data_IF_906979997402
#
_entry.id   IF_906979997402
#
_cell.length_a   1.000
_cell.length_b   1.000
_cell.length_c   1.000
_cell.angle_alpha   90.00
_cell.angle_beta   90.00
_cell.angle_gamma   90.00
#
_symmetry.space_group_name_H-M   'P 1'
#
loop_
_entity.id
_entity.type
_entity.pdbx_description
1 polymer ?
#
# COMPACT_ATOMS: atom_id res chain seq x y z
N UNK A 1 -2.03 -19.90 11.71
CA UNK A 1 -1.87 -20.23 13.27
C UNK A 1 -0.88 -19.11 13.94
N UNK A 2 -1.41 -18.08 15.00
CA UNK A 2 -0.01 -17.73 15.76
C UNK A 2 -0.39 -17.85 17.18
N UNK A 3 0.48 -17.89 18.25
CA UNK A 3 0.35 -17.74 19.54
C UNK A 3 0.61 -16.77 20.01
N UNK A 4 -0.22 -15.54 21.01
CA UNK A 4 -0.13 -14.89 21.75
C UNK A 4 1.15 -15.48 23.39
N UNK A 5 1.75 -14.03 22.92
CA UNK A 5 3.13 -14.40 24.42
C UNK A 5 1.91 -13.65 25.08
N UNK A 6 2.95 -13.51 26.73
CA UNK A 6 2.13 -13.35 27.77
C UNK A 6 1.83 -11.46 27.52
N UNK A 7 2.63 -10.71 27.38
CA UNK A 7 2.09 -9.31 26.44
C UNK A 7 1.00 -8.98 25.81
N UNK A 8 0.46 -10.37 25.43
CA UNK A 8 -0.62 -9.88 24.27
C UNK A 8 -1.60 -10.60 24.59
N UNK A 9 -1.58 -12.04 25.41
CA UNK A 9 -2.66 -12.29 26.31
C UNK A 9 -3.51 -11.90 27.03
N UNK A 10 -4.60 -12.05 26.30
CA UNK A 10 -6.09 -10.98 26.53
C UNK A 10 -6.11 -9.53 26.16
N UNK A 11 -5.52 -9.24 25.06
CA UNK A 11 -5.89 -8.53 24.18
C UNK A 11 -6.80 -9.47 22.93
N UNK A 12 -7.35 -8.68 22.20
CA UNK A 12 -7.99 -9.10 20.75
C UNK A 12 -6.95 -8.68 19.94
N UNK A 13 -6.24 -9.70 19.36
CA UNK A 13 -5.07 -9.47 18.30
C UNK A 13 -5.30 -10.07 16.86
N UNK A 14 -5.04 -9.44 15.63
CA UNK A 14 -5.73 -9.80 14.78
C UNK A 14 -4.14 -9.41 13.50
N UNK A 15 -3.50 -10.94 13.05
CA UNK A 15 -2.64 -10.25 11.93
C UNK A 15 -3.19 -9.90 10.71
N UNK A 16 -2.52 -8.69 10.16
CA UNK A 16 -3.69 -8.11 8.97
C UNK A 16 -2.36 -7.56 7.78
N UNK A 17 -2.97 -7.74 6.79
CA UNK A 17 -2.17 -7.11 5.65
C UNK A 17 -1.53 -7.61 4.85
N UNK A 18 -0.30 -7.13 4.49
CA UNK A 18 0.71 -8.31 3.75
C UNK A 18 0.69 -9.40 4.17
N UNK A 19 0.78 -9.72 5.58
CA UNK A 19 1.26 -10.81 5.84
C UNK A 19 0.24 -11.67 5.60
N UNK A 20 -0.86 -11.79 5.95
CA UNK A 20 -2.30 -12.61 5.81
C UNK A 20 -2.36 -12.36 4.44
N UNK A 21 -2.85 -11.66 3.31
CA UNK A 21 -2.31 -11.80 1.78
C UNK A 21 -1.24 -12.76 1.72
N UNK A 22 -0.02 -12.39 1.15
CA UNK A 22 1.23 -13.37 1.26
C UNK A 22 1.21 -14.87 1.55
N UNK A 23 0.64 -15.15 2.77
CA UNK A 23 0.57 -16.51 3.71
C UNK A 23 -0.38 -17.23 2.20
N UNK A 24 -2.01 -16.37 2.13
CA UNK A 24 -2.70 -16.88 0.92
C UNK A 24 -2.61 -17.30 -0.04
N UNK A 25 -1.38 -16.85 -0.80
CA UNK A 25 -0.78 -16.72 -1.84
C UNK A 25 0.53 -17.69 -2.27
N UNK A 26 0.88 -18.50 -0.65
CA UNK A 26 1.67 -19.48 -0.40
C UNK A 26 3.28 -18.66 -0.71
N UNK A 27 3.23 -17.37 -0.48
CA UNK A 27 4.47 -16.75 -0.20
C UNK A 27 5.00 -16.71 0.76
N UNK A 28 6.20 -16.46 1.36
CA UNK A 28 7.01 -16.12 2.78
C UNK A 28 6.27 -15.32 3.13
N UNK A 29 6.21 -15.00 3.97
CA UNK A 29 5.66 -14.24 5.16
C UNK A 29 7.12 -13.65 5.94
N UNK A 30 7.74 -12.18 5.21
CA UNK A 30 9.04 -11.67 6.29
C UNK A 30 8.44 -10.85 7.62
N UNK A 31 6.95 -9.66 7.03
CA UNK A 31 7.00 -8.89 8.31
C UNK A 31 5.55 -9.37 8.76
N UNK A 32 5.25 -8.93 9.52
CA UNK A 32 4.16 -9.03 10.50
C UNK A 32 3.25 -7.78 10.84
N UNK A 33 2.26 -7.61 10.86
CA UNK A 33 1.32 -6.17 11.06
C UNK A 33 0.29 -6.91 12.23
N UNK A 34 0.14 -6.15 13.02
CA UNK A 34 -1.01 -6.59 14.30
C UNK A 34 -2.06 -5.59 13.93
N UNK A 35 -3.19 -6.01 13.93
CA UNK A 35 -3.86 -4.85 14.75
C UNK A 35 -4.92 -5.18 15.98
N UNK A 36 -4.62 -4.26 17.07
CA UNK A 36 -5.73 -4.82 18.20
C UNK A 36 -6.36 -3.92 18.54
N UNK A 37 -7.81 -5.10 18.92
CA UNK A 37 -9.01 -4.36 19.07
C UNK A 37 -9.83 -3.61 20.65
N UNK A 38 -10.30 -3.15 20.81
CA UNK A 38 -10.66 -2.84 22.20
C UNK A 38 -9.65 -2.07 23.34
N UNK A 39 -8.54 -1.82 22.92
CA UNK A 39 -7.47 -1.43 23.80
C UNK A 39 -7.65 0.37 23.45
N UNK A 40 -6.74 0.76 24.76
CA UNK A 40 -6.12 2.37 24.50
C UNK A 40 -4.64 2.11 24.41
N UNK A 41 -4.40 3.37 24.07
CA UNK A 41 -2.73 3.55 23.90
C UNK A 41 -2.40 3.27 25.66
N UNK A 42 -2.45 3.70 26.72
CA UNK A 42 -2.25 3.62 28.14
C UNK A 42 -2.50 2.06 28.59
N UNK A 43 -3.40 0.94 28.02
CA UNK A 43 -3.14 -0.28 28.00
C UNK A 43 -2.20 -0.90 27.25
N UNK A 44 -1.85 -0.59 26.05
CA UNK A 44 -0.70 -0.63 25.50
C UNK A 44 0.62 -0.62 26.01
N UNK A 45 0.94 0.35 27.04
CA UNK A 45 2.16 0.90 27.49
C UNK A 45 2.35 0.35 29.01
N UNK A 46 1.16 -0.05 29.08
CA UNK A 46 1.23 -0.71 30.80
C UNK A 46 1.69 -2.20 30.54
N UNK A 47 1.28 -2.92 29.40
CA UNK A 47 1.87 -3.78 29.01
C UNK A 47 3.72 -3.76 28.39
N UNK A 48 4.24 -2.08 28.32
CA UNK A 48 5.30 -2.75 27.69
C UNK A 48 5.98 -2.36 26.80
N UNK A 49 4.67 -2.12 25.61
CA UNK A 49 4.87 -1.88 24.23
C UNK A 49 5.44 -0.25 24.15
N UNK A 50 6.04 0.10 23.47
CA UNK A 50 6.47 1.49 22.68
C UNK A 50 5.98 2.10 21.97
N UNK A 51 5.67 3.10 21.88
CA UNK A 51 4.41 4.32 20.80
C UNK A 51 5.43 4.60 20.39
N UNK A 52 5.42 4.29 18.79
CA UNK A 52 5.98 5.06 17.33
C UNK A 52 5.11 5.97 16.47
N UNK A 53 5.89 6.50 16.48
CA UNK A 53 5.09 7.38 15.38
C UNK A 53 4.14 8.91 16.37
N UNK A 54 3.95 9.78 15.60
CA UNK A 54 3.34 10.98 16.42
C UNK A 54 1.98 11.14 16.18
N UNK A 55 1.33 10.45 15.03
CA UNK A 55 -0.16 10.82 14.32
C UNK A 55 -0.89 9.71 14.60
N UNK A 56 0.09 8.24 14.74
CA UNK A 56 -0.71 7.25 14.58
C UNK A 56 -0.37 6.03 15.76
N UNK A 57 -1.67 5.69 16.55
CA UNK A 57 -1.42 4.71 17.18
C UNK A 57 -0.86 3.14 17.39
N UNK A 58 0.75 3.34 17.51
CA UNK A 58 1.17 2.64 16.64
C UNK A 58 2.06 2.03 17.55
N UNK A 59 2.32 0.64 18.18
CA UNK A 59 3.61 0.47 19.28
C UNK A 59 4.33 -0.69 18.65
N UNK A 60 5.50 -0.72 18.64
CA UNK A 60 6.59 -2.18 19.01
C UNK A 60 6.58 -2.55 20.02
N UNK A 61 6.28 -4.00 19.63
CA UNK A 61 6.67 -5.04 20.76
C UNK A 61 7.86 -5.24 20.87
N UNK A 62 8.14 -5.00 22.48
CA UNK A 62 9.46 -5.07 23.17
C UNK A 62 10.64 -5.53 22.58
N UNK A 63 10.35 -6.82 22.59
CA UNK A 63 11.15 -8.27 22.21
C UNK A 63 11.38 -8.71 20.86
N UNK A 64 10.21 -8.37 19.99
CA UNK A 64 9.92 -8.78 18.63
C UNK A 64 10.07 -7.57 17.68
N UNK A 65 9.94 -6.62 18.22
CA UNK A 65 9.70 -5.09 17.52
C UNK A 65 8.83 -5.23 16.52
N UNK A 66 7.81 -5.74 16.28
CA UNK A 66 6.67 -5.80 15.25
C UNK A 66 5.82 -5.06 16.12
N UNK A 67 5.32 -4.96 14.17
CA UNK A 67 4.01 -3.58 14.95
C UNK A 67 3.14 -3.87 15.06
N UNK A 68 2.15 -3.23 15.99
CA UNK A 68 0.90 -3.45 16.71
C UNK A 68 0.36 -1.89 16.59
N UNK A 69 -0.92 -1.69 15.60
CA UNK A 69 -1.45 -0.99 15.05
C UNK A 69 -2.77 -1.10 16.33
N UNK A 70 -3.55 -0.02 16.87
CA UNK A 70 -5.11 -0.02 17.33
C UNK A 70 -5.96 0.33 16.36
N UNK A 71 -6.94 -0.64 16.67
CA UNK A 71 -8.32 -0.23 15.28
C UNK A 71 -8.24 0.97 15.48
N UNK A 72 -8.21 1.54 14.19
CA UNK A 72 -8.71 3.14 13.78
C UNK A 72 -9.88 2.98 12.95
N UNK A 73 -10.25 4.14 12.60
CA UNK A 73 -11.07 5.01 11.54
C UNK A 73 -10.30 6.36 11.06
N UNK A 74 -9.97 6.38 10.02
CA UNK A 74 -9.69 7.78 9.41
C UNK A 74 -10.50 8.43 8.94
N UNK A 75 -10.33 10.57 8.82
CA UNK A 75 -11.58 10.57 8.22
C UNK A 75 -10.50 12.06 7.53
N UNK A 76 -10.71 12.47 6.18
CA UNK A 76 -10.14 12.99 5.51
C UNK A 76 -10.67 14.77 6.09
N UNK A 77 -9.70 15.77 6.62
CA UNK A 77 -10.35 16.59 7.27
C UNK A 77 -9.40 17.84 6.13
N UNK A 78 -8.47 17.55 5.69
CA UNK A 78 -8.01 19.00 4.75
C UNK A 78 -7.07 18.32 3.21
N UNK A 79 -6.30 18.78 2.86
CA UNK A 79 -5.58 18.43 1.52
C UNK A 79 -4.01 17.63 2.39
N UNK A 80 -3.67 16.87 1.65
CA UNK A 80 -2.31 15.76 1.65
C UNK A 80 -2.49 15.13 2.85
N UNK A 81 -1.13 15.11 3.68
CA UNK A 81 -0.89 13.86 4.73
C UNK A 81 -1.57 14.51 6.12
N UNK A 82 -1.33 15.52 6.17
CA UNK A 82 -1.50 16.47 7.51
C UNK A 82 -3.29 16.12 7.39
N UNK A 83 -3.86 15.91 6.63
CA UNK A 83 -5.60 16.56 6.10
C UNK A 83 -6.00 14.88 6.73
N UNK A 84 -5.70 14.03 7.76
CA UNK A 84 -6.38 13.34 8.24
C UNK A 84 -6.91 13.18 9.64
N UNK A 85 -7.84 13.09 10.21
CA UNK A 85 -8.46 12.72 11.29
C UNK A 85 -8.27 11.60 11.98
N UNK A 86 -7.27 11.03 12.87
CA UNK A 86 -6.95 9.36 13.25
C UNK A 86 -7.96 9.23 14.16
N UNK A 87 -8.98 8.44 14.37
CA UNK A 87 -9.70 8.26 15.72
C UNK A 87 -10.05 6.80 16.10
N UNK A 88 -8.83 6.60 17.28
CA UNK A 88 -8.73 5.36 17.22
C UNK A 88 -8.92 5.33 19.08
N UNK A 89 -10.21 4.16 19.20
CA UNK A 89 -10.96 4.56 20.18
C UNK A 89 -11.37 2.86 20.53
N UNK A 90 -11.26 2.02 21.80
CA UNK A 90 -11.50 0.53 22.09
C UNK A 90 -13.10 0.26 21.70
N UNK A 91 -13.67 1.40 21.07
CA UNK A 91 -15.54 0.77 20.46
C UNK A 91 -15.26 0.97 18.69
N UNK A 92 -13.95 0.76 18.09
CA UNK A 92 -13.70 0.63 16.67
C UNK A 92 -13.42 -1.23 16.40
N UNK A 93 -14.11 -1.12 15.21
CA UNK A 93 -14.78 -2.33 15.38
C UNK A 93 -13.00 -3.00 14.66
N UNK A 94 -13.06 -4.76 14.17
CA UNK A 94 -11.89 -5.07 13.32
C UNK A 94 -12.67 -4.68 11.71
N UNK A 95 -13.68 -4.50 11.16
CA UNK A 95 -14.46 -4.23 10.32
C UNK A 95 -14.30 -2.95 9.65
N UNK A 96 -14.54 -1.93 10.76
CA UNK A 96 -14.32 -0.64 10.88
C UNK A 96 -12.76 -0.39 10.19
N UNK A 97 -11.78 -1.03 10.88
CA UNK A 97 -10.06 -0.84 10.28
C UNK A 97 -10.40 -1.32 9.03
N UNK A 98 -10.80 -2.82 8.96
CA UNK A 98 -10.71 -3.41 7.50
C UNK A 98 -11.03 -2.46 6.63
N UNK A 99 -11.95 -2.03 6.84
CA UNK A 99 -13.04 -0.68 5.67
C UNK A 99 -11.95 0.21 4.96
N UNK A 100 -11.15 1.11 5.84
CA UNK A 100 -9.98 1.90 5.09
C UNK A 100 -8.84 1.43 4.77
N UNK A 101 -8.47 0.27 4.38
CA UNK A 101 -7.57 0.20 3.67
C UNK A 101 -7.75 0.15 2.14
N UNK A 102 -6.27 0.06 1.23
CA UNK A 102 -6.15 0.30 0.42
C UNK A 102 -7.54 -0.69 -0.76
N UNK A 103 -6.97 -2.52 -0.49
CA UNK A 103 -7.59 -3.02 -1.56
C UNK A 103 -8.10 -3.87 -0.98
N UNK A 104 -9.30 -5.32 -1.31
CA UNK A 104 -9.53 -6.43 -0.54
C UNK A 104 -8.44 -7.21 0.09
N UNK A 105 -7.56 -7.13 -0.49
CA UNK A 105 -6.62 -8.61 -0.72
C UNK A 105 -5.56 -8.23 0.60
N UNK A 106 -5.58 -7.06 0.69
CA UNK A 106 -5.01 -6.35 1.75
C UNK A 106 -5.90 -6.13 3.64
N UNK A 107 -7.28 -6.32 3.27
CA UNK A 107 -8.56 -6.17 4.46
C UNK A 107 -8.73 -7.55 4.63
N UNK A 108 -7.93 -8.21 5.15
CA UNK A 108 -8.00 -9.81 5.51
C UNK A 108 -7.16 -9.70 7.30
N UNK A 109 -7.92 -10.66 7.68
CA UNK A 109 -7.84 -10.18 9.08
C UNK A 109 -7.71 -12.13 9.86
N UNK A 110 -6.55 -12.07 10.34
CA UNK A 110 -6.25 -13.70 11.10
C UNK A 110 -5.98 -13.55 12.47
N UNK A 111 -7.70 -14.26 12.95
CA UNK A 111 -7.09 -14.53 14.68
C UNK A 111 -5.85 -15.67 15.12
N UNK A 112 -5.86 -15.78 16.17
CA UNK A 112 -4.64 -16.64 16.95
C UNK A 112 -5.15 -18.11 16.84
N UNK A 113 -6.23 -18.21 16.66
CA UNK A 113 -6.66 -19.69 15.85
C UNK A 113 -6.89 -20.00 14.45
N UNK A 114 -5.87 -19.25 13.66
CA UNK A 114 -5.90 -19.03 12.69
C UNK A 114 -7.37 -18.63 11.46
N UNK A 115 -8.63 -18.83 12.22
CA UNK A 115 -9.64 -17.90 11.58
C UNK A 115 -9.41 -16.77 10.84
N UNK A 116 -9.75 -16.69 9.67
CA UNK A 116 -9.99 -15.83 9.00
C UNK A 116 -11.08 -14.93 9.35
N UNK A 117 -10.95 -13.16 8.46
CA UNK A 117 -12.11 -12.55 9.29
C UNK A 117 -12.10 -11.76 7.76
N UNK A 118 -13.08 -11.73 6.66
CA UNK A 118 -13.11 -11.07 5.01
C UNK A 118 -14.39 -10.84 4.57
N UNK A 119 -14.37 -9.40 5.68
CA UNK A 119 -15.49 -8.60 4.88
C UNK A 119 -15.85 -8.37 3.73
N UNK A 120 -15.28 -8.36 3.55
CA UNK A 120 -14.61 -7.72 1.53
C UNK A 120 -14.21 -8.26 0.81
N UNK A 121 -14.16 -9.77 0.93
CA UNK A 121 -14.20 -11.11 0.25
C UNK A 121 -12.98 -10.75 -0.54
N UNK A 122 -11.28 -10.40 0.00
CA UNK A 122 -10.23 -10.17 -0.25
C UNK A 122 -9.48 -11.68 -0.71
N UNK A 123 -10.03 -13.13 -0.37
CA UNK A 123 -9.84 -14.51 -0.64
C UNK A 123 -10.31 -15.08 -1.89
N UNK A 124 -11.73 -14.07 -2.06
CA UNK A 124 -12.55 -14.01 -3.37
C UNK A 124 -11.35 -13.62 -4.51
N UNK A 125 -10.97 -12.55 -4.30
CA UNK A 125 -10.45 -11.26 -5.31
C UNK A 125 -8.67 -12.01 -5.37
N UNK A 126 -8.36 -12.36 -4.30
CA UNK A 126 -6.77 -13.15 -4.51
C UNK A 126 -7.41 -14.54 -5.67
N UNK A 127 -8.02 -15.11 -5.17
CA UNK A 127 -7.93 -16.57 -6.45
C UNK A 127 -8.68 -15.80 -8.17
N UNK A 128 -9.49 -15.14 -7.86
CA UNK A 128 -9.76 -14.28 -9.06
C UNK A 128 -8.79 -13.01 -9.88
N UNK A 129 -7.67 -13.50 -8.88
CA UNK A 129 -6.50 -12.19 -9.57
C UNK A 129 -6.71 -11.17 -9.48
N UNK A 130 -7.69 -10.67 -8.70
CA UNK A 130 -8.00 -9.35 -9.13
C UNK A 130 -7.46 -7.97 -7.80
N UNK A 131 -6.91 -7.24 -8.14
CA UNK A 131 -6.55 -5.67 -7.16
C UNK A 131 -7.55 -4.70 -7.46
N UNK A 132 -9.15 -5.34 -6.31
CA UNK A 132 -9.86 -4.17 -6.18
C UNK A 132 -9.80 -3.18 -4.77
N UNK A 133 -10.39 -2.20 -4.78
CA UNK A 133 -10.54 -1.30 -3.92
C UNK A 133 -11.64 -1.60 -2.79
N UNK A 134 -10.88 -1.43 -1.32
CA UNK A 134 -12.11 -1.91 -0.27
C UNK A 134 -13.42 -1.53 -0.50
N UNK A 135 -13.67 -0.09 -0.27
CA UNK A 135 -14.25 0.98 -0.05
C UNK A 135 -14.45 2.26 -0.96
N UNK A 136 -15.64 3.24 -0.91
CA UNK A 136 -15.35 5.07 -1.18
C UNK A 136 -13.84 5.71 -0.63
N UNK A 137 -13.93 5.20 0.43
CA UNK A 137 -12.93 5.33 1.25
C UNK A 137 -10.73 5.63 0.65
N UNK A 138 -10.88 4.62 -0.72
CA UNK A 138 -10.22 4.43 -1.34
C UNK A 138 -9.53 5.84 -2.00
N UNK A 139 -11.11 7.18 -2.05
CA UNK A 139 -10.68 8.13 -2.71
C UNK A 139 -9.89 9.47 -1.73
N UNK A 140 -9.92 8.93 -0.35
CA UNK A 140 -9.48 9.87 0.24
C UNK A 140 -8.11 10.19 0.52
N UNK A 141 -7.34 8.90 0.36
CA UNK A 141 -5.79 8.83 0.34
C UNK A 141 -5.49 8.96 -1.01
N UNK A 142 -4.79 10.32 -1.95
CA UNK A 142 -4.85 9.80 -3.39
C UNK A 142 -3.51 8.78 -3.79
N UNK A 143 -2.41 8.37 -2.59
CA UNK A 143 -1.78 7.46 -2.63
C UNK A 143 -2.11 6.51 -3.28
N UNK A 144 -2.58 6.03 -2.69
CA UNK A 144 -3.87 4.56 -3.24
C UNK A 144 -3.71 4.62 -4.67
N UNK A 145 -3.91 5.42 -5.43
CA UNK A 145 -3.71 5.00 -7.12
C UNK A 145 -2.29 4.09 -7.22
N UNK A 146 -0.91 5.31 -6.48
CA UNK A 146 0.29 4.70 -6.77
C UNK A 146 0.16 3.51 -6.46
N UNK A 147 -0.38 3.17 -4.84
CA UNK A 147 -0.24 1.96 -4.13
C UNK A 147 -0.78 0.56 -5.03
N UNK A 148 -1.82 0.85 -5.62
CA UNK A 148 -1.97 0.06 -6.75
C UNK A 148 -1.56 -0.55 -8.14
N UNK A 149 -1.18 0.62 -8.84
CA UNK A 149 -0.52 0.31 -9.64
C UNK A 149 0.58 -0.36 -9.31
N UNK A 150 1.75 -0.40 -8.07
CA UNK A 150 2.61 -0.95 -7.81
C UNK A 150 2.39 -2.11 -7.22
N UNK A 151 0.94 -2.53 -6.61
CA UNK A 151 0.96 -4.00 -6.37
C UNK A 151 0.61 -4.66 -8.00
N UNK A 152 0.24 -3.78 -8.90
CA UNK A 152 0.05 -4.30 -10.71
C UNK A 152 1.62 -4.82 -10.23
N UNK A 153 2.48 -4.18 -10.51
CA UNK A 153 3.60 -4.51 -11.22
C UNK A 153 3.92 -5.46 -10.25
N UNK A 154 3.98 -5.79 -8.97
CA UNK A 154 4.06 -6.79 -7.83
C UNK A 154 3.82 -8.08 -8.73
N UNK A 155 2.69 -8.36 -8.76
CA UNK A 155 1.53 -9.36 -8.91
C UNK A 155 0.91 -9.40 -10.68
N UNK A 156 1.39 -8.69 -11.34
CA UNK A 156 0.86 -9.33 -12.63
C UNK A 156 1.68 -10.36 -13.57
N UNK A 157 3.06 -10.81 -12.70
CA UNK A 157 3.07 -12.32 -13.57
C UNK A 157 2.57 -13.42 -12.84
N UNK A 158 1.78 -12.94 -12.21
CA UNK A 158 0.50 -14.33 -11.52
C UNK A 158 -0.75 -13.94 -11.91
N UNK A 159 -0.62 -13.06 -13.32
CA UNK A 159 -2.07 -12.17 -13.55
C UNK A 159 -3.16 -11.61 -12.96
N UNK A 160 -2.82 -11.46 -12.04
CA UNK A 160 -3.56 -10.16 -11.15
C UNK A 160 -3.85 -9.13 -12.31
N UNK A 161 -4.94 -8.60 -12.05
CA UNK A 161 -5.29 -7.48 -13.22
C UNK A 161 -6.18 -6.39 -12.18
N UNK A 162 -6.41 -5.03 -12.46
CA UNK A 162 -6.97 -4.85 -11.58
C UNK A 162 -8.33 -4.51 -11.89
N UNK A 163 -9.60 -4.59 -10.93
CA UNK A 163 -11.09 -4.48 -11.09
C UNK A 163 -11.22 -2.93 -12.09
N UNK A 164 -12.35 -3.06 -13.40
CA UNK A 164 -12.78 -1.92 -13.77
C UNK A 164 -13.66 -1.46 -12.92
N UNK A 165 -13.89 -1.37 -11.94
CA UNK A 165 -14.58 -0.49 -10.70
C UNK A 165 -13.65 0.50 -10.04
N UNK A 166 -12.09 -0.30 -9.86
CA UNK A 166 -11.18 0.34 -9.01
C UNK A 166 -10.54 1.08 -10.54
N UNK A 167 -10.24 0.54 -11.55
CA UNK A 167 -9.31 1.54 -12.14
C UNK A 167 -10.18 2.88 -12.53
N UNK A 168 -11.14 2.42 -13.06
CA UNK A 168 -12.77 3.89 -12.78
C UNK A 168 -12.25 4.68 -11.91
N UNK A 169 -12.27 4.04 -10.49
CA UNK A 169 -11.97 5.19 -9.50
C UNK A 169 -10.90 5.75 -9.66
N UNK A 170 -9.80 4.88 -9.62
CA UNK A 170 -8.58 5.76 -9.63
C UNK A 170 -8.53 6.83 -10.83
N UNK A 171 -9.00 6.85 -11.98
CA UNK A 171 -9.00 7.38 -13.07
C UNK A 171 -9.74 9.09 -12.48
N UNK A 172 -11.07 8.64 -11.74
CA UNK A 172 -11.45 9.97 -11.26
C UNK A 172 -10.64 10.72 -10.00
N UNK A 173 -9.60 9.98 -9.21
CA UNK A 173 -8.90 10.43 -8.22
C UNK A 173 -8.18 11.08 -8.77
N UNK A 174 -7.60 10.89 -10.06
CA UNK A 174 -6.29 11.61 -10.68
C UNK A 174 -6.83 12.75 -11.42
N UNK A 175 -7.77 12.61 -11.83
CA UNK A 175 -8.97 13.57 -12.28
C UNK A 175 -9.22 14.77 -11.43
N UNK A 176 -9.09 14.58 -10.05
CA UNK A 176 -9.56 15.68 -9.14
C UNK A 176 -8.57 16.19 -8.91
N UNK A 177 -7.40 16.16 -9.16
CA UNK A 177 -6.33 16.95 -8.61
C UNK A 177 -5.33 16.87 -7.23
N UNK A 178 -5.72 16.24 -6.66
CA UNK A 178 -5.26 15.57 -5.42
C UNK A 178 -4.37 15.05 -5.51
N UNK A 179 -3.54 14.41 -6.40
CA UNK A 179 -2.48 13.95 -6.91
C UNK A 179 -1.09 14.80 -6.33
N UNK A 180 -1.77 16.17 -7.17
CA UNK A 180 -0.62 17.04 -6.79
C UNK A 180 -0.12 17.67 -5.31
N UNK A 181 -1.31 17.17 -4.80
CA UNK A 181 -0.82 17.47 -3.13
C UNK A 181 -0.24 16.43 -2.29
N UNK A 182 0.09 15.21 -3.06
CA UNK A 182 0.90 14.52 -2.44
C UNK A 182 2.05 14.95 -2.56
N UNK A 183 3.01 14.81 -0.76
CA UNK A 183 4.00 14.99 -0.75
C UNK A 183 5.33 14.12 -1.60
N UNK A 184 6.11 14.63 -2.37
CA UNK A 184 7.47 13.77 -3.14
C UNK A 184 7.93 12.74 -3.11
N UNK A 185 8.35 12.99 -1.56
CA UNK A 185 8.95 11.81 -0.84
C UNK A 185 8.16 10.62 -0.48
N UNK A 186 7.01 10.44 -0.73
CA UNK A 186 5.49 9.65 -0.50
C UNK A 186 5.15 8.97 -1.78
N UNK A 187 5.43 9.94 -3.14
CA UNK A 187 5.35 9.30 -4.33
C UNK A 187 6.44 8.53 -5.05
N UNK A 188 7.30 9.06 -4.52
CA UNK A 188 9.32 8.27 -4.69
C UNK A 188 9.35 6.69 -3.74
N UNK A 189 8.64 7.01 -2.83
CA UNK A 189 8.64 5.51 -2.15
C UNK A 189 8.14 4.25 -2.83
N UNK A 190 6.67 5.13 -3.18
CA UNK A 190 6.03 3.76 -3.85
C UNK A 190 6.72 3.42 -5.37
N UNK A 191 7.47 4.69 -5.99
CA UNK A 191 7.96 4.83 -7.43
C UNK A 191 9.04 3.95 -6.96
N UNK A 192 9.91 3.77 -6.00
CA UNK A 192 11.45 3.51 -5.73
C UNK A 192 10.68 1.93 -5.94
N UNK A 193 9.61 1.47 -4.84
CA UNK A 193 9.40 -0.12 -4.48
C UNK A 193 8.99 -0.21 -5.96
N UNK A 194 7.96 0.34 -6.90
CA UNK A 194 7.48 -0.62 -7.89
C UNK A 194 8.54 -0.99 -8.88
N UNK A 195 10.01 0.33 -9.17
CA UNK A 195 10.98 0.06 -9.50
C UNK A 195 11.49 -1.36 -9.39
N UNK A 196 11.50 -1.87 -7.85
CA UNK A 196 11.95 -3.32 -7.41
C UNK A 196 10.96 -4.68 -7.64
N UNK A 197 9.59 -4.12 -8.14
CA UNK A 197 9.26 -5.12 -8.33
C UNK A 197 9.28 -5.82 -10.03
N UNK A 198 8.66 -7.36 -10.11
CA UNK A 198 8.97 -8.06 -10.99
C UNK A 198 8.63 -7.53 -12.66
N UNK A 199 7.40 -6.26 -12.32
CA UNK A 199 6.74 -5.72 -13.42
C UNK A 199 7.05 -4.65 -13.68
N UNK A 200 7.71 -3.80 -13.41
CA UNK A 200 7.92 -2.40 -13.01
C UNK A 200 7.56 -1.55 -14.13
N UNK A 201 7.06 -1.55 -15.36
CA UNK A 201 6.49 -1.52 -16.65
C UNK A 201 4.75 -1.54 -16.19
N UNK A 202 4.64 -2.31 -15.73
CA UNK A 202 2.72 -1.95 -15.04
C UNK A 202 2.53 -1.28 -14.10
N UNK A 203 3.41 -0.12 -13.15
CA UNK A 203 3.48 0.59 -12.39
C UNK A 203 3.08 2.11 -13.53
N UNK A 204 3.55 2.17 -14.46
CA UNK A 204 4.16 3.46 -15.25
C UNK A 204 2.79 3.11 -16.70
N UNK A 205 3.05 2.14 -16.51
CA UNK A 205 1.77 1.49 -17.92
C UNK A 205 0.05 2.12 -16.83
N UNK A 206 -0.26 1.85 -15.77
CA UNK A 206 -1.42 1.81 -15.29
C UNK A 206 -1.42 3.22 -14.71
N UNK A 207 -0.31 4.10 -14.43
CA UNK A 207 -0.54 5.39 -14.30
C UNK A 207 -0.55 5.87 -15.07
N UNK A 208 -0.39 5.48 -16.42
CA UNK A 208 -0.87 6.73 -17.60
C UNK A 208 -2.23 6.20 -17.95
N UNK A 209 -2.60 5.08 -18.05
CA UNK A 209 -4.09 4.63 -18.57
C UNK A 209 -5.09 5.48 -17.38
N UNK A 210 -4.70 5.62 -15.88
CA UNK A 210 -5.31 6.64 -15.18
C UNK A 210 -5.53 7.90 -15.23
N UNK A 211 -5.04 8.28 -16.42
CA UNK A 211 -4.20 9.69 -16.14
C UNK A 211 -3.73 10.54 -14.92
N UNK A 212 -2.89 9.78 -14.21
CA UNK A 212 -2.10 10.04 -13.03
C UNK A 212 -0.59 10.44 -13.73
N UNK A 213 0.18 10.09 -14.48
CA UNK A 213 1.26 10.09 -14.86
C UNK A 213 2.11 11.44 -15.07
N UNK A 214 1.01 12.18 -15.66
CA UNK A 214 1.59 13.82 -15.84
C UNK A 214 1.79 14.61 -14.95
N UNK A 215 1.17 14.08 -13.93
CA UNK A 215 0.90 14.57 -12.50
C UNK A 215 2.60 14.55 -11.89
N UNK A 216 3.27 13.75 -12.04
CA UNK A 216 4.57 13.38 -11.69
C UNK A 216 5.42 13.37 -12.62
N UNK A 217 5.42 12.88 -13.41
CA UNK A 217 6.58 12.64 -14.67
C UNK A 217 6.00 13.10 -16.12
N UNK A 218 5.24 14.54 -16.14
CA UNK A 218 4.88 15.04 -17.47
C UNK A 218 5.64 14.44 -18.88
N UNK A 219 7.08 14.38 -18.67
CA UNK A 219 8.42 14.69 -19.59
C UNK A 219 7.76 12.60 -20.14
N UNK A 220 7.97 11.89 -19.05
CA UNK A 220 7.41 10.44 -19.52
C UNK A 220 5.97 9.99 -20.12
N UNK A 221 4.87 11.19 -20.16
CA UNK A 221 3.99 11.06 -20.69
C UNK A 221 3.60 11.26 -21.78
N UNK A 222 4.47 12.45 -22.44
CA UNK A 222 4.20 12.92 -23.30
C UNK A 222 4.29 11.80 -24.97
N UNK A 223 3.92 12.26 -25.76
CA UNK A 223 3.70 11.25 -27.12
C UNK A 223 4.11 9.81 -27.06
N UNK A 224 5.18 9.11 -27.72
CA UNK A 224 5.64 8.04 -27.37
C UNK A 224 6.83 7.53 -26.36
N UNK A 225 7.34 8.74 -25.67
CA UNK A 225 7.95 8.86 -24.85
C UNK A 225 8.23 7.65 -23.45
N UNK A 226 6.98 6.92 -22.97
CA UNK A 226 6.43 6.61 -21.94
C UNK A 226 6.86 5.30 -22.65
N UNK A 227 6.31 4.36 -24.08
CA UNK A 227 6.93 3.56 -24.45
C UNK A 227 8.26 3.30 -25.01
N UNK A 228 9.20 3.84 -25.20
CA UNK A 228 10.49 4.64 -25.15
C UNK A 228 11.06 4.17 -23.93
N UNK A 229 10.69 4.90 -23.44
CA UNK A 229 11.29 4.14 -21.83
C UNK A 229 11.34 3.25 -21.02
N UNK A 230 9.80 2.47 -21.18
CA UNK A 230 9.63 1.10 -20.88
C UNK A 230 10.26 -0.05 -21.41
N UNK A 231 10.93 0.08 -22.70
CA UNK A 231 11.72 -0.86 -23.66
C UNK A 231 13.00 -0.87 -22.48
N UNK A 232 13.86 0.32 -22.34
CA UNK A 232 14.97 0.64 -21.70
C UNK A 232 14.77 -0.61 -20.08
N UNK A 233 13.58 -0.80 -19.70
CA UNK A 233 13.80 -1.28 -18.13
C UNK A 233 13.88 -3.08 -18.65
N UNK A 234 14.94 -3.75 -17.90
CA UNK A 234 14.83 -5.39 -18.53
C UNK A 234 14.08 -5.84 -17.01
N UNK A 235 13.46 -7.39 -17.76
CA UNK A 235 12.50 -8.09 -16.82
C UNK A 235 13.65 -8.27 -15.50
N UNK A 236 12.73 -8.48 -14.61
CA UNK A 236 13.63 -8.46 -13.44
C UNK A 236 14.06 -9.83 -12.83
N UNK A 237 15.40 -9.82 -12.03
CA UNK A 237 15.33 -11.30 -11.44
C UNK A 237 14.52 -11.12 -10.00
N UNK A 238 14.58 -12.35 -9.90
CA UNK A 238 13.79 -12.45 -8.76
C UNK A 238 13.72 -11.77 -7.55
N UNK A 239 15.21 -11.08 -7.49
CA UNK A 239 15.53 -10.04 -5.86
C UNK A 239 15.33 -8.96 -6.35
N UNK A 240 14.53 -8.16 -5.88
CA UNK A 240 14.32 -6.55 -5.53
C UNK A 240 15.48 -6.42 -4.60
N UNK A 241 16.29 -5.01 -4.74
CA UNK A 241 16.67 -4.30 -3.77
C UNK A 241 16.71 -2.71 -4.14
N UNK A 242 17.30 -1.98 -3.69
CA UNK A 242 17.48 -0.81 -3.82
C UNK A 242 17.96 0.24 -4.60
N UNK A 243 19.26 -0.76 -5.15
CA UNK A 243 20.22 -0.98 -6.62
C UNK A 243 19.61 -1.00 -7.63
N UNK A 244 18.70 -2.13 -7.71
CA UNK A 244 17.99 -2.22 -9.08
C UNK A 244 17.03 -1.12 -9.23
N UNK A 245 16.24 -0.66 -8.08
CA UNK A 245 15.02 0.73 -8.32
C UNK A 245 15.76 1.50 -9.12
N UNK A 246 17.28 2.01 -8.28
CA UNK A 246 17.40 2.98 -9.19
C UNK A 246 18.68 3.28 -10.46
N UNK A 247 18.75 1.85 -10.46
CA UNK A 247 19.70 1.81 -12.07
C UNK A 247 18.30 1.69 -12.88
N UNK A 248 17.33 1.01 -12.90
CA UNK A 248 15.77 0.70 -13.49
C UNK A 248 15.25 2.29 -13.86
N UNK A 249 15.29 3.64 -12.83
CA UNK A 249 15.03 4.19 -12.80
C UNK A 249 15.54 5.68 -13.64
N UNK A 250 17.40 4.99 -14.06
CA UNK A 250 18.07 5.41 -14.29
C UNK A 250 17.72 5.66 -16.21
N UNK A 251 17.89 3.87 -16.09
CA UNK A 251 17.12 3.63 -17.60
C UNK A 251 16.42 4.39 -18.08
N UNK A 252 14.85 4.22 -17.27
CA UNK A 252 13.53 4.93 -18.06
C UNK A 252 13.64 6.67 -17.84
N UNK A 253 15.12 7.17 -17.43
CA UNK A 253 14.75 8.65 -17.89
C UNK A 253 16.10 9.08 -18.43
N UNK A 254 16.60 7.40 -19.15
CA UNK A 254 17.87 8.12 -20.18
C UNK A 254 17.13 8.58 -21.47
N UNK A 255 15.92 8.07 -21.55
CA UNK A 255 15.22 8.34 -23.28
C UNK A 255 14.82 9.77 -23.57
N UNK A 256 15.08 10.79 -22.28
CA UNK A 256 14.86 11.89 -21.83
C UNK A 256 16.08 13.04 -22.23
N UNK A 257 15.87 14.25 -22.75
CA UNK A 257 17.32 15.08 -22.82
C UNK A 257 17.77 15.64 -22.10
N UNK A 258 18.14 16.19 -21.48
CA UNK A 258 19.24 16.50 -20.76
C UNK A 258 18.21 17.66 -19.98
N UNK A 259 17.61 18.96 -20.63
CA UNK A 259 16.47 19.52 -20.01
C UNK A 259 15.45 19.04 -19.57
N UNK A 260 14.86 18.02 -20.02
CA UNK A 260 13.67 17.71 -19.21
C UNK A 260 13.94 16.77 -18.34
N UNK A 261 15.31 15.81 -18.62
CA UNK A 261 16.33 15.75 -16.84
C UNK A 261 16.44 16.42 -15.79
N UNK A 262 16.76 17.52 -16.22
CA UNK A 262 17.08 18.64 -15.12
C UNK A 262 15.78 19.54 -14.72
N UNK A 263 14.89 19.36 -15.51
CA UNK A 263 13.30 19.36 -14.80
C UNK A 263 12.43 18.52 -13.83
N UNK A 264 12.94 17.32 -13.53
CA UNK A 264 12.37 16.00 -13.16
C UNK A 264 13.76 16.10 -11.90
N UNK A 265 14.68 16.60 -11.98
CA UNK A 265 15.25 16.78 -10.79
C UNK A 265 15.04 17.85 -9.52
#
# INVERSE_FOLDING_TARGET
MFQQDALTQGLDVYRVGGAVRDALLGWPVVDHDWVVVGATPEAMRQRGFKPVGRDFPVFLHPHTAEEYALARTERKSGHGYSGFEVYASPDVTLEEDLSRRDLTINAIAQGPGGQLTDPFHGQQDIEQRLLRHVSPAFSEDPLRVLRTARFLARYAHLGFTIASDTHTLMREVSQSGELGHLAAERVWIETEKALGEPNPEQYFTTLNECQALATWWPELAEGETLTAALAEIPSAPETSSPALAHWRYALLVSVLSDEQRDALA
#
